data_IF_146894046336
#
_entry.id   IF_146894046336
#
_cell.length_a   1.000
_cell.length_b   1.000
_cell.length_c   1.000
_cell.angle_alpha   90.00
_cell.angle_beta   90.00
_cell.angle_gamma   90.00
#
_symmetry.space_group_name_H-M   'P 1'
#
loop_
_entity.id
_entity.type
_entity.pdbx_description
1 polymer ?
#
# COMPACT_ATOMS: atom_id res chain seq x y z
N UNK A 1 0.00 3.05 40.63
CA UNK A 1 1.27 2.01 39.75
C UNK A 1 0.86 1.55 38.24
N UNK A 2 -0.39 1.02 38.49
CA UNK A 2 -1.00 0.12 36.80
C UNK A 2 -1.02 1.11 35.58
N UNK A 3 -0.99 2.36 35.80
CA UNK A 3 -0.95 3.66 34.54
C UNK A 3 0.09 3.35 34.18
N UNK A 4 1.58 3.70 34.97
CA UNK A 4 2.60 3.51 34.47
C UNK A 4 3.16 2.56 33.88
N UNK A 5 2.99 1.19 34.38
CA UNK A 5 2.93 -0.62 33.86
C UNK A 5 2.36 0.12 32.47
N UNK A 6 1.23 0.28 31.99
CA UNK A 6 0.45 0.12 30.97
C UNK A 6 1.18 1.61 29.81
N UNK A 7 1.65 2.30 30.34
CA UNK A 7 2.29 3.34 29.19
C UNK A 7 3.59 2.99 28.95
N UNK A 8 4.37 2.11 29.62
CA UNK A 8 5.65 1.17 29.44
C UNK A 8 5.63 0.29 28.77
N UNK A 9 4.38 -0.94 28.48
CA UNK A 9 4.52 -1.69 28.35
C UNK A 9 3.51 -1.48 26.48
N UNK A 10 2.86 -0.57 26.47
CA UNK A 10 2.35 0.24 25.20
C UNK A 10 3.85 0.66 24.33
N UNK A 11 4.32 1.17 25.30
CA UNK A 11 5.74 1.85 24.25
C UNK A 11 6.46 0.73 23.67
N UNK A 12 6.39 -0.40 24.74
CA UNK A 12 7.26 -1.22 24.41
C UNK A 12 6.78 -1.90 22.84
N UNK A 13 5.45 -2.38 23.04
CA UNK A 13 4.77 -2.85 21.66
C UNK A 13 4.80 -1.86 20.49
N UNK A 14 4.80 -0.22 20.81
CA UNK A 14 4.95 0.47 19.52
C UNK A 14 6.25 -0.12 18.70
N UNK A 15 7.39 0.04 19.74
CA UNK A 15 8.83 -0.13 19.36
C UNK A 15 8.55 -1.42 18.53
N UNK A 16 8.10 -2.82 19.00
CA UNK A 16 7.90 -3.88 18.46
C UNK A 16 7.34 -3.91 17.11
N UNK A 17 6.46 -3.08 17.25
CA UNK A 17 5.70 -3.33 15.87
C UNK A 17 6.78 -2.05 15.12
N UNK A 18 6.92 -1.30 15.52
CA UNK A 18 7.94 -0.37 14.26
C UNK A 18 8.79 -1.11 13.86
N UNK A 19 9.55 -1.73 14.66
CA UNK A 19 10.65 -3.00 14.20
C UNK A 19 10.55 -3.86 13.25
N UNK A 20 9.47 -4.50 13.15
CA UNK A 20 8.80 -5.24 12.86
C UNK A 20 7.94 -4.63 11.33
N UNK A 21 7.66 -3.49 11.01
CA UNK A 21 7.34 -2.82 10.11
C UNK A 21 8.39 -2.39 8.94
N UNK A 22 9.32 -1.85 9.64
CA UNK A 22 10.91 -1.37 9.11
C UNK A 22 11.32 -2.98 7.91
N UNK A 23 11.11 -3.66 8.77
CA UNK A 23 11.29 -5.12 7.92
C UNK A 23 10.89 -5.86 6.79
N UNK A 24 9.68 -5.57 7.06
CA UNK A 24 8.29 -5.87 5.91
C UNK A 24 8.77 -4.55 5.15
N UNK A 25 8.45 -4.02 5.38
CA UNK A 25 8.51 -2.33 4.22
C UNK A 25 9.88 -2.64 3.31
N UNK A 26 11.05 -3.09 3.90
CA UNK A 26 12.32 -3.10 3.15
C UNK A 26 11.99 -4.55 2.37
N UNK A 27 11.62 -5.84 2.73
CA UNK A 27 11.46 -6.88 2.25
C UNK A 27 10.27 -6.25 0.73
N UNK A 28 9.30 -5.83 1.02
CA UNK A 28 8.63 -5.21 -0.36
C UNK A 28 9.34 -4.92 -1.26
N UNK A 29 10.08 -3.53 -0.50
CA UNK A 29 10.49 -2.78 -1.23
C UNK A 29 11.47 -3.13 -2.28
N UNK A 30 12.46 -4.64 -1.82
CA UNK A 30 13.20 -5.41 -2.37
C UNK A 30 12.45 -6.23 -3.81
N UNK A 31 11.52 -6.59 -3.16
CA UNK A 31 10.16 -7.29 -4.54
C UNK A 31 9.98 -6.31 -5.54
N UNK A 32 9.84 -5.19 -4.60
CA UNK A 32 9.36 -3.80 -5.95
C UNK A 32 10.15 -3.88 -6.75
N UNK A 33 11.77 -3.36 -6.63
CA UNK A 33 12.94 -2.82 -7.20
C UNK A 33 13.02 -4.08 -7.89
N UNK A 34 12.97 -5.45 -8.05
CA UNK A 34 12.87 -6.60 -8.56
C UNK A 34 11.88 -6.61 -9.67
N UNK A 35 10.69 -6.67 -9.24
CA UNK A 35 9.74 -6.52 -10.07
C UNK A 35 9.68 -5.34 -11.69
N UNK A 36 10.03 -3.94 -11.17
CA UNK A 36 10.77 -3.03 -11.83
C UNK A 36 11.94 -3.40 -12.82
N UNK A 37 12.74 -4.13 -11.96
CA UNK A 37 13.83 -4.16 -12.90
C UNK A 37 13.46 -5.43 -13.96
N UNK A 38 12.34 -6.57 -13.36
CA UNK A 38 12.11 -7.62 -14.48
C UNK A 38 11.21 -7.24 -15.74
N UNK A 39 10.60 -6.48 -15.55
CA UNK A 39 9.55 -5.25 -16.41
C UNK A 39 7.95 -5.57 -15.80
N UNK A 40 7.65 -6.25 -14.64
CA UNK A 40 6.46 -6.56 -14.25
C UNK A 40 6.25 -5.61 -13.95
N UNK A 41 6.20 -4.37 -13.54
CA UNK A 41 5.29 -3.14 -13.10
C UNK A 41 4.79 -2.89 -14.65
N UNK A 42 5.81 -3.00 -15.49
CA UNK A 42 5.11 -2.40 -16.86
C UNK A 42 3.65 -3.31 -17.21
N UNK A 43 3.95 -4.26 -17.40
CA UNK A 43 3.16 -5.41 -18.15
C UNK A 43 1.88 -5.25 -17.07
N UNK A 44 1.72 -5.45 -15.55
CA UNK A 44 0.39 -4.81 -14.44
C UNK A 44 0.07 -3.72 -15.01
N UNK A 45 0.96 -2.48 -15.23
CA UNK A 45 0.54 -1.24 -15.78
C UNK A 45 -0.16 -1.09 -16.47
N UNK A 46 0.33 -2.12 -17.56
CA UNK A 46 -0.42 -2.04 -19.20
C UNK A 46 -1.82 -2.97 -19.29
N UNK A 47 -1.96 -3.51 -18.05
CA UNK A 47 -3.28 -4.39 -18.00
C UNK A 47 -4.68 -3.32 -17.28
N UNK A 48 -3.77 -2.48 -15.95
CA UNK A 48 -5.22 -1.83 -15.50
C UNK A 48 -4.99 0.00 -16.29
N UNK A 49 -4.19 0.37 -16.95
CA UNK A 49 -4.39 1.46 -17.37
C UNK A 49 -5.05 1.86 -18.66
N UNK A 50 -6.04 1.16 -18.52
CA UNK A 50 -7.38 1.85 -19.89
C UNK A 50 -8.13 2.21 -18.46
N UNK A 51 -8.34 1.56 -17.13
CA UNK A 51 -9.04 1.74 -16.09
C UNK A 51 -8.94 3.11 -14.92
N UNK A 52 -7.22 3.34 -15.20
CA UNK A 52 -6.43 4.41 -14.55
C UNK A 52 -6.52 5.28 -15.26
N UNK A 53 -6.58 5.46 -16.59
CA UNK A 53 -6.46 6.31 -17.09
C UNK A 53 -7.65 7.17 -18.23
N UNK A 54 -8.71 6.77 -17.04
CA UNK A 54 -9.81 7.28 -17.09
C UNK A 54 -10.16 7.96 -15.58
N UNK A 55 -9.65 7.61 -14.48
CA UNK A 55 -9.78 7.90 -13.34
C UNK A 55 -8.75 9.29 -13.06
N UNK A 56 -7.54 8.81 -13.73
CA UNK A 56 -6.05 9.76 -13.77
C UNK A 56 -6.19 10.34 -15.10
N UNK A 57 -7.08 11.31 -15.25
CA UNK A 57 -7.14 12.04 -16.63
C UNK A 57 -6.07 13.00 -17.22
N UNK A 58 -5.21 13.48 -15.94
CA UNK A 58 -4.33 14.58 -15.74
C UNK A 58 -2.72 13.79 -15.90
N UNK A 59 -3.01 12.41 -15.71
CA UNK A 59 -1.21 11.86 -15.96
C UNK A 59 -1.35 10.89 -17.33
N UNK A 60 -0.15 11.45 -17.84
CA UNK A 60 0.50 11.14 -18.77
C UNK A 60 0.91 9.62 -18.89
N UNK A 61 -0.13 8.89 -19.64
CA UNK A 61 0.39 7.64 -20.13
C UNK A 61 1.33 6.42 -19.39
N UNK A 62 2.27 7.19 -20.32
CA UNK A 62 3.63 6.06 -19.84
C UNK A 62 4.09 7.07 -18.81
N UNK A 63 3.36 7.33 -17.37
CA UNK A 63 4.16 7.63 -16.28
C UNK A 63 4.55 6.57 -15.43
N UNK A 64 5.50 7.01 -14.68
CA UNK A 64 5.82 5.60 -13.23
C UNK A 64 4.61 5.66 -12.63
N UNK A 65 4.17 6.50 -12.27
CA UNK A 65 2.88 6.99 -11.20
C UNK A 65 1.43 5.51 -11.35
N UNK A 66 1.74 5.36 -12.61
CA UNK A 66 0.35 4.12 -12.39
C UNK A 66 0.87 2.93 -12.91
N UNK A 67 2.58 2.40 -12.64
CA UNK A 67 2.97 1.10 -12.02
C UNK A 67 2.66 1.25 -10.69
N UNK A 68 3.43 2.27 -9.80
CA UNK A 68 3.75 2.39 -8.59
C UNK A 68 1.79 2.30 -7.56
N UNK A 69 1.06 3.01 -8.44
CA UNK A 69 -0.21 2.95 -8.38
C UNK A 69 -1.35 1.71 -8.26
N UNK A 70 -0.55 0.54 -8.84
CA UNK A 70 -1.33 -0.10 -9.55
C UNK A 70 -0.95 -1.58 -8.36
N UNK A 71 0.09 -1.21 -8.22
CA UNK A 71 0.84 -2.21 -7.16
C UNK A 71 0.54 -1.90 -5.47
N UNK A 72 0.30 -0.45 -5.34
CA UNK A 72 -0.84 -0.27 -4.39
C UNK A 72 -1.60 -0.79 -4.21
N UNK A 73 -2.77 -0.82 -5.41
CA UNK A 73 -4.27 -0.97 -5.62
C UNK A 73 -3.96 -2.58 -6.00
N UNK A 74 -3.52 -2.94 -5.86
CA UNK A 74 -3.02 -4.79 -6.17
C UNK A 74 -3.12 -5.36 -4.64
N UNK A 75 -2.21 -4.50 -3.78
CA UNK A 75 -1.72 -5.05 -2.62
C UNK A 75 -3.09 -5.04 -1.85
N UNK A 76 -3.83 -3.37 -1.80
CA UNK A 76 -4.57 -3.73 -1.32
C UNK A 76 -6.15 -4.68 -1.51
N UNK A 77 -6.04 -5.36 -2.73
CA UNK A 77 -7.34 -5.67 -3.25
C UNK A 77 -6.55 -7.28 -2.36
N UNK A 78 -5.81 -7.33 -2.46
CA UNK A 78 -5.35 -8.84 -1.45
C UNK A 78 -5.16 -8.62 -0.07
N UNK A 79 -5.30 -7.47 0.39
CA UNK A 79 -5.71 -6.88 2.22
C UNK A 79 -4.05 -7.36 2.59
N UNK A 80 -3.21 -6.77 1.99
CA UNK A 80 -1.87 -7.02 2.24
C UNK A 80 -1.28 -5.26 2.78
N UNK A 81 -2.13 -5.30 3.83
CA UNK A 81 -1.81 -3.33 4.08
C UNK A 81 -0.57 -3.45 4.42
N UNK A 82 -0.01 -3.65 5.23
CA UNK A 82 1.61 -3.52 5.12
C UNK A 82 2.30 -3.76 3.75
N UNK A 83 1.76 -4.10 2.87
CA UNK A 83 2.66 -4.21 1.61
C UNK A 83 2.27 -3.16 0.78
N UNK A 84 0.85 -2.62 0.89
CA UNK A 84 0.51 -1.29 0.24
C UNK A 84 1.15 0.06 0.46
N UNK A 85 1.19 0.26 1.69
CA UNK A 85 1.89 1.44 2.40
C UNK A 85 3.54 1.97 1.61
N UNK A 86 4.47 1.04 1.42
CA UNK A 86 5.26 1.47 0.95
C UNK A 86 5.31 1.54 -0.99
N UNK A 87 4.40 0.96 -1.23
CA UNK A 87 3.57 0.89 -3.02
C UNK A 87 2.76 2.66 -2.49
N UNK A 88 2.40 2.65 -2.19
CA UNK A 88 1.81 4.05 -1.82
C UNK A 88 2.50 5.49 -1.66
N UNK A 89 3.09 5.24 -0.73
CA UNK A 89 4.28 6.22 -0.76
C UNK A 89 5.30 6.80 -2.08
N UNK A 90 5.53 5.19 -2.83
CA UNK A 90 6.64 5.48 -3.79
C UNK A 90 5.07 6.14 -5.29
N UNK A 91 4.41 5.89 -5.11
CA UNK A 91 2.77 6.18 -5.69
C UNK A 91 2.92 7.92 -5.55
N UNK A 92 3.09 8.18 -4.35
CA UNK A 92 2.81 9.71 -3.85
C UNK A 92 3.56 10.10 -4.17
N UNK A 93 4.93 10.08 -4.24
CA UNK A 93 6.15 10.46 -4.33
C UNK A 93 6.30 10.69 -5.89
N UNK A 94 5.75 9.99 -6.76
CA UNK A 94 5.65 9.68 -8.30
C UNK A 94 4.29 11.03 -8.92
N UNK A 95 3.43 10.91 -8.18
CA UNK A 95 2.20 12.31 -8.30
C UNK A 95 2.51 13.34 -7.80
N UNK A 96 3.33 13.45 -7.11
CA UNK A 96 4.22 14.77 -6.42
C UNK A 96 5.42 15.27 -7.44
N UNK A 97 5.74 14.62 -8.60
CA UNK A 97 6.84 14.98 -9.31
C UNK A 97 6.07 15.90 -10.70
N UNK A 98 5.17 15.52 -10.67
CA UNK A 98 3.70 15.59 -11.63
C UNK A 98 2.83 16.97 -11.21
N UNK A 99 2.93 17.36 -9.47
CA UNK A 99 1.95 18.48 -9.28
C UNK A 99 3.10 19.65 -9.74
N UNK A 100 2.27 20.83 -9.75
CA UNK A 100 2.92 21.81 -10.30
C UNK A 100 2.71 22.84 -9.07
N UNK A 101 1.80 22.60 -8.28
CA UNK A 101 1.98 23.13 -6.58
C UNK A 101 1.88 22.15 -5.77
N UNK A 102 3.43 22.48 -4.84
CA UNK A 102 4.22 22.06 -4.14
C UNK A 102 3.38 22.20 -3.18
N UNK A 103 2.87 23.13 -2.82
CA UNK A 103 2.37 23.13 -1.41
C UNK A 103 1.04 22.30 -1.06
N UNK A 104 0.44 22.51 -2.56
CA UNK A 104 -1.37 21.69 -2.55
C UNK A 104 -1.24 20.42 -2.87
N UNK A 105 -1.93 19.17 -2.21
CA UNK A 105 -2.51 18.28 -3.39
C UNK A 105 -2.95 18.52 -4.53
N UNK A 106 -2.36 17.70 -5.54
CA UNK A 106 -3.23 17.71 -7.07
C UNK A 106 -4.81 16.86 -6.64
N UNK A 107 -5.23 16.95 -8.11
CA UNK A 107 -6.52 16.20 -7.94
C UNK A 107 -5.91 14.71 -8.11
N UNK A 108 -4.80 14.33 -8.84
CA UNK A 108 -4.77 12.61 -8.76
C UNK A 108 -4.33 12.13 -7.35
N UNK A 109 -3.72 13.09 -6.71
CA UNK A 109 -3.09 12.58 -5.57
C UNK A 109 -4.40 12.39 -4.23
N UNK A 110 -4.83 13.43 -4.81
CA UNK A 110 -6.64 13.40 -3.78
C UNK A 110 -7.48 12.20 -4.06
N UNK A 111 -7.72 11.85 -5.14
CA UNK A 111 -8.03 10.92 -6.23
C UNK A 111 -7.66 9.68 -5.77
N UNK A 112 -6.45 9.53 -5.52
CA UNK A 112 -5.51 8.49 -5.22
C UNK A 112 -5.66 7.94 -3.53
N UNK A 113 -5.24 9.10 -2.70
CA UNK A 113 -5.68 8.89 -1.46
C UNK A 113 -6.99 8.43 -0.95
N UNK A 114 -7.84 8.81 -2.00
CA UNK A 114 -9.49 8.60 -1.60
C UNK A 114 -9.87 6.79 -2.01
N UNK A 115 -9.24 6.47 -3.11
CA UNK A 115 -8.75 4.75 -3.89
C UNK A 115 -8.47 4.38 -2.05
N UNK A 116 -7.40 4.49 -1.86
CA UNK A 116 -6.24 3.74 -1.20
C UNK A 116 -7.27 3.41 0.34
N UNK A 117 -7.96 5.08 0.67
CA UNK A 117 -8.32 5.02 1.89
C UNK A 117 -9.58 4.39 1.80
N UNK A 118 -10.75 3.91 0.77
CA UNK A 118 -11.79 3.12 0.78
C UNK A 118 -11.61 1.47 1.10
N UNK A 119 -10.31 1.44 1.50
CA UNK A 119 -9.62 -0.13 2.05
C UNK A 119 -10.61 -1.26 1.44
N UNK A 120 -10.21 -1.03 -0.46
CA UNK A 120 -11.23 -2.01 -0.92
C UNK A 120 -10.10 -3.37 -1.41
N UNK A 121 -10.66 -4.40 -0.26
CA UNK A 121 -10.03 -5.62 -0.21
C UNK A 121 -11.19 -6.50 -0.74
N UNK A 122 -10.47 -7.50 -1.63
CA UNK A 122 -11.26 -8.87 -2.64
C UNK A 122 -10.90 -10.20 -1.53
N UNK A 123 -9.77 -9.69 -1.27
CA UNK A 123 -9.22 -11.42 -0.18
C UNK A 123 -8.66 -10.53 0.94
N UNK A 124 -9.09 -10.47 2.19
CA UNK A 124 -8.42 -10.44 3.28
C UNK A 124 -7.80 -11.00 4.31
N UNK A 125 -6.67 -11.28 3.12
CA UNK A 125 -5.74 -12.07 3.39
C UNK A 125 -5.00 -11.70 5.29
N UNK A 126 -4.92 -10.35 5.55
CA UNK A 126 -4.35 -10.12 6.57
C UNK A 126 -5.07 -10.72 7.62
N UNK A 127 -6.47 -10.54 7.97
CA UNK A 127 -7.67 -11.30 8.47
C UNK A 127 -7.73 -12.48 8.65
N UNK A 128 -7.34 -13.62 7.65
CA UNK A 128 -7.45 -14.60 7.76
C UNK A 128 -6.01 -15.21 8.43
N UNK A 129 -4.61 -14.29 8.14
CA UNK A 129 -3.96 -14.78 8.97
C UNK A 129 -4.02 -15.05 10.66
N UNK A 130 -4.67 -13.38 10.64
CA UNK A 130 -4.82 -13.22 12.27
C UNK A 130 -5.83 -14.18 12.91
N UNK A 131 -7.19 -14.84 11.97
CA UNK A 131 -7.86 -15.49 12.59
C UNK A 131 -7.22 -17.04 12.41
N UNK A 132 -6.46 -17.28 11.60
CA UNK A 132 -5.37 -18.59 11.98
C UNK A 132 -4.76 -18.64 13.25
N UNK A 133 -3.70 -17.20 13.27
CA UNK A 133 -3.12 -17.46 14.44
C UNK A 133 -3.40 -17.58 15.45
N UNK A 134 -4.87 -17.32 15.79
CA UNK A 134 -5.81 -17.58 16.98
C UNK A 134 -6.96 -18.76 16.83
N UNK A 135 -6.31 -19.80 16.71
CA UNK A 135 -6.71 -21.11 16.21
C UNK A 135 -8.73 -21.06 15.82
N UNK A 136 -8.54 -20.03 15.29
CA UNK A 136 -9.80 -20.20 14.45
C UNK A 136 -9.94 -21.67 14.16
N UNK A 137 -11.43 -21.90 14.17
CA UNK A 137 -11.80 -23.37 13.38
C UNK A 137 -12.21 -23.15 11.81
N UNK A 138 -12.19 -21.86 11.62
CA UNK A 138 -12.44 -22.11 9.85
C UNK A 138 -12.16 -20.11 9.84
N UNK A 139 -11.07 -19.83 9.43
CA UNK A 139 -10.33 -18.79 9.61
C UNK A 139 -10.70 -18.46 8.24
N UNK A 140 -10.95 -18.67 7.01
CA UNK A 140 -11.42 -18.35 5.79
C UNK A 140 -13.07 -18.24 6.02
N UNK A 141 -13.54 -18.77 7.22
CA UNK A 141 -15.24 -18.22 6.47
C UNK A 141 -15.38 -16.53 7.23
N UNK A 142 -15.70 -15.80 6.20
CA UNK A 142 -15.83 -14.46 6.37
C UNK A 142 -17.15 -13.81 5.79
#
# INVERSE_FOLDING_TARGET
MQKADGVISTSKTAVEISLGLIGIMTLFMGFMSIAEKAGGINFLSRMIQPFFSKLFPEIPKNHPSFGHMTLNFAANLLGLDNAATPFGLKAMESLQSLNPDKDRASNAQIMFLCLHASGLTLIPVSIIAIRASMDSATPTDI
#
